data_IF_181793464677
#
_entry.id   IF_181793464677
#
_cell.length_a   1.000
_cell.length_b   1.000
_cell.length_c   1.000
_cell.angle_alpha   90.00
_cell.angle_beta   90.00
_cell.angle_gamma   90.00
#
_symmetry.space_group_name_H-M   'P 1'
#
loop_
_entity.id
_entity.type
_entity.pdbx_description
1 polymer ?
#
# COMPACT_ATOMS: atom_id res chain seq x y z
N UNK A 1 31.17 -6.06 -70.39
CA UNK A 1 30.96 -6.29 -69.50
C UNK A 1 31.85 -7.17 -68.17
N UNK A 2 32.24 -7.03 -67.48
CA UNK A 2 33.21 -8.51 -66.56
C UNK A 2 32.58 -7.89 -65.36
N UNK A 3 31.77 -8.86 -64.29
CA UNK A 3 31.28 -8.90 -63.18
C UNK A 3 32.03 -9.91 -62.68
N UNK A 4 32.62 -9.24 -61.41
CA UNK A 4 33.48 -10.52 -60.36
C UNK A 4 32.85 -9.90 -59.72
N UNK A 5 32.65 -11.35 -58.40
CA UNK A 5 32.20 -11.75 -57.60
C UNK A 5 33.15 -11.45 -56.51
N UNK A 6 33.17 -9.94 -55.33
CA UNK A 6 33.37 -10.43 -54.23
C UNK A 6 33.34 -11.26 -53.43
N UNK A 7 33.90 -12.22 -53.38
CA UNK A 7 34.23 -13.44 -52.19
C UNK A 7 34.49 -12.13 -50.71
N UNK A 8 33.54 -11.88 -49.90
CA UNK A 8 33.30 -11.32 -49.26
C UNK A 8 33.72 -12.19 -47.71
N UNK A 9 35.38 -12.08 -47.52
CA UNK A 9 35.51 -13.30 -46.07
C UNK A 9 35.02 -12.79 -45.31
N UNK A 10 34.65 -13.49 -44.42
CA UNK A 10 33.68 -12.51 -43.21
C UNK A 10 35.22 -12.39 -42.40
N UNK A 11 35.42 -11.05 -41.81
CA UNK A 11 36.46 -10.26 -41.15
C UNK A 11 36.46 -11.16 -40.10
N UNK A 12 37.98 -11.64 -39.54
CA UNK A 12 37.80 -12.78 -38.58
C UNK A 12 37.03 -12.37 -37.21
N UNK A 13 37.21 -11.23 -36.76
CA UNK A 13 36.36 -10.43 -35.52
C UNK A 13 35.40 -11.50 -35.43
N UNK A 14 34.07 -11.36 -36.35
CA UNK A 14 32.85 -11.82 -35.88
C UNK A 14 32.64 -13.23 -35.57
N UNK A 15 34.09 -13.77 -36.12
CA UNK A 15 33.76 -15.56 -35.34
C UNK A 15 34.54 -15.51 -34.08
N UNK A 16 35.20 -14.26 -33.00
CA UNK A 16 35.67 -14.23 -32.15
C UNK A 16 34.83 -13.89 -31.24
N UNK A 17 33.63 -13.00 -31.61
CA UNK A 17 32.30 -12.58 -30.75
C UNK A 17 31.51 -13.38 -31.04
N UNK A 18 31.00 -14.17 -31.76
CA UNK A 18 30.40 -15.04 -31.52
C UNK A 18 30.82 -16.33 -30.86
N UNK A 19 31.75 -16.76 -31.11
CA UNK A 19 32.19 -17.99 -29.99
C UNK A 19 32.56 -17.23 -28.43
N UNK A 20 32.75 -16.09 -27.79
CA UNK A 20 32.08 -15.47 -26.23
C UNK A 20 31.01 -15.58 -26.26
N UNK A 21 30.46 -15.38 -27.48
CA UNK A 21 28.42 -15.18 -26.79
C UNK A 21 27.84 -16.51 -26.50
N UNK A 22 28.53 -17.09 -27.85
CA UNK A 22 28.31 -19.35 -27.15
C UNK A 22 28.58 -19.41 -25.46
N UNK A 23 29.54 -19.21 -25.48
CA UNK A 23 30.08 -19.68 -24.25
C UNK A 23 29.48 -19.23 -22.91
N UNK A 24 28.97 -17.51 -22.67
CA UNK A 24 28.18 -16.82 -21.94
C UNK A 24 26.80 -17.57 -22.15
N UNK A 25 26.22 -17.87 -23.66
CA UNK A 25 25.24 -18.98 -23.19
C UNK A 25 25.23 -19.88 -23.10
N UNK A 26 26.25 -20.52 -22.69
CA UNK A 26 26.34 -21.87 -22.43
C UNK A 26 26.56 -22.12 -20.64
N UNK A 27 27.20 -20.67 -20.66
CA UNK A 27 27.47 -20.52 -19.12
C UNK A 27 26.24 -20.25 -18.58
N UNK A 28 25.18 -19.54 -18.99
CA UNK A 28 23.82 -19.58 -18.54
C UNK A 28 23.11 -20.68 -18.46
N UNK A 29 23.38 -21.86 -18.88
CA UNK A 29 22.78 -22.79 -18.79
C UNK A 29 23.32 -23.65 -18.15
N UNK A 30 22.98 -23.52 -16.59
CA UNK A 30 23.27 -24.11 -15.08
C UNK A 30 21.56 -24.98 -15.26
N UNK A 31 21.74 -26.10 -15.53
CA UNK A 31 20.98 -27.24 -16.09
C UNK A 31 20.01 -27.34 -14.72
N UNK A 32 19.60 -26.70 -13.59
CA UNK A 32 18.31 -27.30 -12.94
C UNK A 32 17.80 -26.13 -12.11
N UNK A 33 18.14 -24.74 -12.61
CA UNK A 33 17.30 -23.33 -11.84
C UNK A 33 16.12 -23.63 -12.35
N UNK A 34 15.54 -24.28 -11.89
CA UNK A 34 13.34 -24.59 -11.95
C UNK A 34 13.26 -22.88 -12.60
N UNK A 35 13.33 -22.86 -13.95
CA UNK A 35 12.43 -21.34 -14.57
C UNK A 35 10.98 -21.16 -14.69
N UNK A 36 10.49 -21.84 -13.64
CA UNK A 36 9.25 -21.30 -13.08
C UNK A 36 8.92 -21.35 -11.57
N UNK A 37 9.11 -19.88 -10.67
CA UNK A 37 9.07 -19.89 -9.41
C UNK A 37 6.80 -19.66 -9.55
N UNK A 38 6.70 -20.75 -8.62
CA UNK A 38 5.03 -20.54 -8.18
C UNK A 38 5.20 -20.02 -6.69
N UNK A 39 4.49 -18.87 -6.54
CA UNK A 39 4.32 -17.40 -5.78
C UNK A 39 2.71 -18.14 -5.21
N UNK A 40 2.44 -18.15 -4.18
CA UNK A 40 0.90 -18.34 -3.54
C UNK A 40 0.21 -17.89 -3.39
N UNK A 41 0.66 -16.37 -3.46
CA UNK A 41 0.47 -15.17 -3.21
C UNK A 41 -0.84 -14.25 -4.13
N UNK A 42 -1.72 -13.97 -3.77
CA UNK A 42 -2.50 -12.99 -4.73
C UNK A 42 -1.88 -12.39 -6.36
N UNK A 43 -2.26 -12.50 -7.27
CA UNK A 43 -2.11 -12.09 -8.79
C UNK A 43 -1.94 -10.96 -8.26
N UNK A 44 -2.49 -9.84 -8.01
CA UNK A 44 -2.28 -8.21 -7.68
C UNK A 44 -1.34 -7.90 -6.49
N UNK A 45 -0.72 -8.65 -5.98
CA UNK A 45 0.18 -8.81 -4.89
C UNK A 45 1.93 -9.04 -5.37
N UNK A 46 1.83 -9.99 -6.36
CA UNK A 46 2.86 -10.77 -7.24
C UNK A 46 3.25 -9.36 -7.94
N UNK A 47 2.07 -9.13 -9.02
CA UNK A 47 2.33 -7.69 -9.72
C UNK A 47 2.49 -6.56 -9.08
N UNK A 48 2.54 -6.11 -8.20
CA UNK A 48 3.03 -5.09 -7.39
C UNK A 48 4.22 -4.95 -7.16
N UNK A 49 4.80 -6.77 -6.87
CA UNK A 49 6.59 -6.70 -6.29
C UNK A 49 7.12 -6.79 -8.13
N UNK A 50 6.58 -7.01 -9.28
CA UNK A 50 7.01 -7.44 -9.84
C UNK A 50 7.31 -6.02 -10.48
N UNK A 51 6.53 -5.25 -10.96
CA UNK A 51 6.11 -3.47 -10.86
C UNK A 51 7.23 -2.73 -10.14
N UNK A 52 7.42 -2.97 -9.04
CA UNK A 52 8.28 -2.35 -7.82
C UNK A 52 9.82 -2.94 -8.14
N UNK A 53 10.66 -4.23 -8.99
CA UNK A 53 11.38 -4.93 -8.73
C UNK A 53 11.94 -3.82 -10.51
N UNK A 54 11.36 -3.76 -11.53
CA UNK A 54 11.35 -3.51 -12.95
C UNK A 54 11.46 -1.42 -12.54
N UNK A 55 10.34 -0.95 -12.31
CA UNK A 55 10.17 0.26 -12.02
C UNK A 55 10.65 1.13 -11.25
N UNK A 56 10.78 0.28 -9.80
CA UNK A 56 11.17 1.46 -8.39
C UNK A 56 9.48 1.63 -7.90
N UNK A 57 8.39 1.39 -8.56
CA UNK A 57 7.46 1.79 -8.12
C UNK A 57 5.81 0.98 -8.13
N UNK A 58 4.45 1.07 -7.42
CA UNK A 58 3.88 0.10 -7.75
C UNK A 58 2.55 0.71 -7.80
N UNK A 59 1.27 0.24 -8.40
CA UNK A 59 0.31 0.14 -8.33
C UNK A 59 -0.51 1.37 -9.27
N UNK A 60 0.39 1.66 -10.55
CA UNK A 60 -0.03 1.94 -11.72
C UNK A 60 -1.30 1.41 -12.31
N UNK A 61 -1.66 0.07 -11.83
CA UNK A 61 -2.63 -0.79 -12.82
C UNK A 61 -3.87 -0.92 -11.74
N UNK A 62 -3.87 -0.38 -10.28
CA UNK A 62 -4.70 -0.70 -9.18
C UNK A 62 -6.25 0.26 -9.48
N UNK A 63 -7.26 -0.59 -9.76
CA UNK A 63 -8.45 0.31 -9.77
C UNK A 63 -9.87 -0.01 -8.47
N UNK A 64 -8.94 -0.45 -7.64
CA UNK A 64 -9.68 -1.00 -6.61
C UNK A 64 -9.31 0.30 -5.05
N UNK A 65 -9.80 -0.07 -3.73
CA UNK A 65 -9.92 0.95 -2.82
C UNK A 65 -8.21 1.12 -2.53
N UNK A 66 -8.09 2.08 -2.45
CA UNK A 66 -6.58 2.65 -3.19
C UNK A 66 -5.90 2.16 -1.26
N UNK A 67 -6.74 2.34 0.20
CA UNK A 67 -6.20 2.55 1.02
C UNK A 67 -5.92 0.97 1.70
N UNK A 68 -6.75 -0.28 1.12
CA UNK A 68 -6.42 -1.64 1.08
C UNK A 68 -5.57 -2.00 1.06
N UNK A 69 -5.29 -1.93 -0.70
CA UNK A 69 -4.46 -2.09 -1.41
C UNK A 69 -2.74 -1.99 -1.20
N UNK A 70 -2.43 -0.59 -0.56
CA UNK A 70 -1.33 -0.05 0.21
C UNK A 70 -0.83 -0.61 1.63
N UNK A 71 -1.94 -1.61 2.20
CA UNK A 71 -1.52 -2.36 3.36
C UNK A 71 -1.12 -3.58 2.98
N UNK A 72 -2.17 -4.31 1.86
CA UNK A 72 -1.64 -5.81 0.93
C UNK A 72 -0.76 -5.40 1.14
N UNK A 73 -0.07 -4.66 0.29
CA UNK A 73 1.22 -4.40 -0.44
C UNK A 73 2.65 -4.41 0.63
N UNK A 74 1.83 -3.62 1.43
CA UNK A 74 2.87 -3.65 2.79
C UNK A 74 3.43 -5.11 3.56
N UNK A 75 2.09 -5.81 3.61
CA UNK A 75 2.48 -7.22 4.22
C UNK A 75 3.36 -8.13 3.14
N UNK A 76 3.30 -8.12 2.03
CA UNK A 76 3.88 -8.85 0.89
C UNK A 76 5.41 -8.67 0.94
N UNK A 77 5.18 -7.45 1.04
CA UNK A 77 7.01 -6.55 1.61
C UNK A 77 7.72 -7.13 2.21
N UNK A 78 7.07 -7.29 3.70
CA UNK A 78 7.56 -7.79 4.72
C UNK A 78 7.80 -8.86 4.82
N UNK A 79 6.48 -9.98 4.09
CA UNK A 79 7.03 -11.84 3.95
C UNK A 79 8.57 -12.06 3.51
N UNK A 80 8.29 -11.03 1.60
CA UNK A 80 9.67 -11.20 1.09
C UNK A 80 10.72 -10.56 1.41
N UNK A 81 10.69 -9.73 2.46
CA UNK A 81 11.93 -8.57 2.95
C UNK A 81 12.53 -7.76 2.61
N UNK A 82 11.17 -7.62 1.60
CA UNK A 82 11.89 -6.19 0.65
C UNK A 82 11.23 -4.83 1.28
N UNK A 83 12.13 -4.53 1.98
CA UNK A 83 12.24 -3.11 2.80
C UNK A 83 11.91 -2.32 2.14
N UNK A 84 12.51 -1.78 1.16
CA UNK A 84 12.68 -0.80 0.13
C UNK A 84 10.95 -0.49 -0.26
N UNK A 85 10.13 -1.26 -0.61
CA UNK A 85 9.01 -1.47 -1.10
C UNK A 85 7.69 -1.38 0.06
N UNK A 86 8.18 -1.66 1.39
CA UNK A 86 7.50 -1.72 2.47
C UNK A 86 7.82 -0.30 2.95
N UNK A 87 8.98 0.64 2.96
CA UNK A 87 8.73 1.99 2.96
C UNK A 87 8.08 2.82 2.34
N UNK A 88 7.92 2.21 0.95
CA UNK A 88 7.41 2.75 -0.56
C UNK A 88 5.48 2.85 -0.03
N UNK A 89 5.37 1.58 0.67
CA UNK A 89 3.66 1.06 0.74
C UNK A 89 3.27 1.87 2.20
N UNK A 90 4.04 2.17 2.97
CA UNK A 90 3.88 3.06 4.01
C UNK A 90 3.50 4.53 3.83
N UNK A 91 4.39 4.75 2.74
CA UNK A 91 4.46 6.59 2.45
C UNK A 91 3.35 6.82 2.01
N UNK A 92 2.92 5.84 0.92
CA UNK A 92 1.77 5.59 -0.20
C UNK A 92 0.41 5.72 0.77
N UNK A 93 0.47 4.95 1.60
CA UNK A 93 -0.51 4.88 2.61
C UNK A 93 -0.63 6.28 3.43
N UNK A 94 0.10 6.87 4.07
CA UNK A 94 0.24 8.21 4.59
C UNK A 94 -0.63 9.38 3.56
N UNK A 95 0.02 8.88 2.46
CA UNK A 95 -0.33 10.00 1.28
C UNK A 95 -1.98 9.30 0.97
N UNK A 96 -2.21 8.47 0.66
CA UNK A 96 -4.21 7.80 0.38
C UNK A 96 -4.51 8.28 1.81
N UNK A 97 -3.70 8.21 3.25
CA UNK A 97 -5.08 8.82 4.20
C UNK A 97 -4.98 10.21 4.03
N UNK A 98 -4.27 11.03 3.60
CA UNK A 98 -4.10 12.43 3.44
C UNK A 98 -5.75 13.01 2.46
N UNK A 99 -6.02 11.85 1.27
CA UNK A 99 -6.92 12.41 0.30
C UNK A 99 -8.54 11.50 1.39
N UNK A 100 -9.42 12.56 0.27
CA UNK A 100 -10.56 11.75 0.65
C UNK A 100 -10.79 10.48 0.49
N UNK A 101 -11.29 9.92 1.26
CA UNK A 101 -11.50 8.34 1.18
C UNK A 101 -13.03 7.91 1.77
N UNK A 102 -13.49 7.26 1.22
CA UNK A 102 -14.42 6.35 1.11
C UNK A 102 -14.93 5.68 2.87
N UNK A 103 -15.75 5.83 3.69
CA UNK A 103 -16.06 5.26 5.15
C UNK A 103 -16.06 3.77 4.58
N UNK A 104 -16.18 3.14 3.79
CA UNK A 104 -16.21 1.31 3.69
C UNK A 104 -14.82 1.07 3.86
N UNK A 105 -14.38 1.53 2.63
CA UNK A 105 -12.33 1.30 2.80
C UNK A 105 -11.51 1.63 3.38
N UNK A 106 -12.14 2.46 4.54
CA UNK A 106 -11.52 2.88 5.93
C UNK A 106 -11.74 1.63 6.53
N UNK A 107 -13.34 1.15 7.04
CA UNK A 107 -13.45 0.08 8.01
C UNK A 107 -12.95 -0.64 7.38
N UNK A 108 -12.85 -1.55 6.21
CA UNK A 108 -12.09 -2.88 5.56
C UNK A 108 -10.67 -2.94 5.65
N UNK A 109 -9.96 -1.84 5.69
CA UNK A 109 -8.39 -1.60 5.38
C UNK A 109 -8.24 -1.22 7.39
N UNK A 110 -8.86 -0.69 8.22
CA UNK A 110 -9.29 -1.14 9.69
C UNK A 110 -9.03 -2.99 9.79
N UNK A 111 -10.31 -3.49 9.51
CA UNK A 111 -10.38 -4.52 9.95
C UNK A 111 -8.97 -5.96 9.67
N UNK A 112 -8.10 -5.67 8.40
CA UNK A 112 -7.04 -6.15 7.84
C UNK A 112 -6.06 -5.88 9.16
N UNK A 113 -5.86 -4.68 9.11
CA UNK A 113 -4.73 -4.00 9.79
C UNK A 113 -4.71 -4.42 11.64
N UNK A 114 -5.97 -5.29 12.13
CA UNK A 114 -6.35 -5.42 13.26
C UNK A 114 -5.93 -6.56 13.57
N UNK A 115 -5.84 -7.37 11.87
CA UNK A 115 -5.82 -8.89 12.03
C UNK A 115 -4.41 -9.07 11.54
N UNK A 116 -3.42 -8.84 11.24
CA UNK A 116 -2.11 -7.91 11.47
C UNK A 116 -1.32 -7.72 12.27
N UNK A 117 -0.51 -8.58 12.74
CA UNK A 117 0.53 -7.84 13.62
C UNK A 117 1.62 -6.52 14.13
N UNK A 118 1.39 -6.43 12.45
CA UNK A 118 2.14 -4.64 12.10
C UNK A 118 1.79 -3.87 13.30
N UNK A 119 2.30 -3.11 13.95
CA UNK A 119 1.95 -2.39 14.85
C UNK A 119 2.61 -0.60 14.37
N UNK A 120 3.74 -0.66 12.85
CA UNK A 120 3.84 0.56 12.27
C UNK A 120 2.69 0.95 11.84
N UNK A 121 2.06 0.40 11.16
CA UNK A 121 1.11 1.00 10.36
C UNK A 121 -0.39 0.95 10.54
N UNK A 122 -0.40 0.28 11.95
CA UNK A 122 -1.70 1.06 12.79
C UNK A 122 -1.20 2.06 13.34
N UNK A 123 -0.41 2.90 14.11
CA UNK A 123 0.15 3.60 14.36
C UNK A 123 -0.24 5.07 13.58
N UNK A 124 0.41 4.35 11.94
CA UNK A 124 0.07 5.80 11.18
C UNK A 124 -1.39 6.14 11.00
N UNK A 125 -1.73 4.36 10.79
CA UNK A 125 -3.59 4.76 10.64
C UNK A 125 -4.66 5.09 11.16
N UNK A 126 -4.13 5.11 12.85
CA UNK A 126 -4.62 5.66 14.15
C UNK A 126 -4.35 7.06 14.28
N UNK A 127 -3.08 7.48 13.61
CA UNK A 127 -2.89 8.99 13.97
C UNK A 127 -3.66 9.99 12.58
N UNK A 128 -3.93 9.08 11.42
CA UNK A 128 -5.11 9.94 10.65
C UNK A 128 -6.42 9.78 10.65
N UNK A 129 -7.10 8.84 11.60
CA UNK A 129 -8.25 8.67 11.70
C UNK A 129 -8.25 9.58 12.75
N UNK A 130 -6.95 9.77 13.97
CA UNK A 130 -7.62 11.04 15.22
C UNK A 130 -7.16 12.52 14.39
N UNK A 131 -6.43 12.90 13.64
CA UNK A 131 -6.22 13.68 13.03
C UNK A 131 -7.77 14.62 12.51
N UNK A 132 -8.33 13.80 12.15
CA UNK A 132 -9.91 13.81 11.45
C UNK A 132 -10.94 13.25 12.13
N UNK A 133 -10.88 13.19 13.37
CA UNK A 133 -11.90 12.12 13.98
C UNK A 133 -13.19 13.13 14.27
N UNK A 134 -13.07 14.34 13.97
CA UNK A 134 -14.23 15.29 14.08
C UNK A 134 -15.19 15.22 12.92
N UNK A 135 -14.76 14.72 12.11
CA UNK A 135 -15.17 14.59 10.54
C UNK A 135 -15.53 12.97 10.09
N UNK A 136 -14.73 12.10 10.58
CA UNK A 136 -15.16 10.69 10.68
C UNK A 136 -15.76 9.94 11.43
N UNK A 137 -16.20 10.60 12.87
CA UNK A 137 -16.45 10.43 14.01
C UNK A 137 -17.94 11.37 14.12
N UNK A 138 -18.10 11.93 13.40
CA UNK A 138 -19.62 12.45 13.35
C UNK A 138 -20.85 11.74 13.53
N UNK A 139 -21.87 12.30 14.59
CA UNK A 139 -23.15 11.41 14.67
C UNK A 139 -23.56 10.68 13.77
N UNK A 140 -23.98 9.64 13.14
CA UNK A 140 -24.70 9.02 12.53
C UNK A 140 -23.65 8.59 11.31
N UNK A 141 -22.76 8.93 11.17
CA UNK A 141 -21.61 8.20 10.01
C UNK A 141 -21.61 6.85 9.66
N UNK A 142 -21.68 6.15 8.89
CA UNK A 142 -21.78 4.66 8.91
C UNK A 142 -20.52 4.35 9.00
N UNK A 143 -19.07 5.24 8.68
CA UNK A 143 -17.62 5.06 9.37
C UNK A 143 -17.76 4.75 10.11
N UNK A 144 -18.77 5.37 11.33
CA UNK A 144 -18.38 5.45 13.10
C UNK A 144 -18.97 4.64 13.35
N UNK A 145 -20.01 3.68 12.80
CA UNK A 145 -20.25 2.41 13.10
C UNK A 145 -19.55 1.13 12.89
N UNK A 146 -19.06 1.63 11.58
CA UNK A 146 -17.94 0.59 10.85
C UNK A 146 -16.18 0.16 11.57
N UNK A 147 -16.16 1.56 12.29
CA UNK A 147 -14.95 1.54 13.22
C UNK A 147 -15.66 1.07 14.56
N UNK A 148 -16.57 1.40 15.56
CA UNK A 148 -16.62 1.16 16.23
C UNK A 148 -16.82 -0.50 16.58
N UNK A 149 -17.43 -1.36 15.24
CA UNK A 149 -17.23 -2.46 15.80
C UNK A 149 -15.29 -3.26 15.67
N UNK A 150 -14.43 -2.60 16.07
CA UNK A 150 -13.55 -2.89 16.20
C UNK A 150 -12.58 -2.18 17.20
N UNK A 151 -12.50 -2.61 18.70
CA UNK A 151 -12.90 -2.35 19.85
C UNK A 151 -11.07 -2.61 20.01
N UNK A 152 -10.48 -3.30 19.29
CA UNK A 152 -8.88 -2.47 19.54
C UNK A 152 -8.13 -2.03 18.57
N UNK A 153 -9.11 -0.97 17.74
CA UNK A 153 -9.04 0.55 17.48
C UNK A 153 -9.35 1.30 18.25
N UNK A 154 -10.82 1.03 19.24
CA UNK A 154 -11.15 2.27 20.06
C UNK A 154 -10.17 2.26 21.22
N UNK A 155 -9.33 1.41 21.59
CA UNK A 155 -8.59 1.13 22.83
C UNK A 155 -7.07 2.18 22.07
N UNK A 156 -6.82 1.77 20.96
CA UNK A 156 -5.70 2.86 20.68
C UNK A 156 -5.98 4.39 20.42
N UNK A 157 -6.86 4.42 19.67
CA UNK A 157 -7.27 5.62 20.25
C UNK A 157 -7.74 6.48 20.95
N UNK A 158 -8.04 6.00 22.05
CA UNK A 158 -7.96 6.37 23.79
C UNK A 158 -6.79 6.75 24.51
N UNK A 159 -5.95 5.50 23.90
CA UNK A 159 -4.41 5.40 24.32
C UNK A 159 -3.73 6.96 24.37
N UNK A 160 -4.01 7.06 22.45
CA UNK A 160 -3.32 8.20 22.06
C UNK A 160 -4.05 9.92 22.59
N UNK A 161 -5.36 9.53 22.42
CA UNK A 161 -6.16 10.86 23.53
C UNK A 161 -5.67 10.98 24.75
N UNK A 162 -5.12 10.36 25.65
CA UNK A 162 -4.44 10.40 26.83
C UNK A 162 -2.67 10.90 26.62
N UNK A 163 -2.11 10.21 25.47
CA UNK A 163 -0.50 10.49 25.35
C UNK A 163 -0.64 12.41 24.76
N UNK A 164 -1.67 12.43 23.87
CA UNK A 164 -1.61 13.99 22.91
C UNK A 164 -1.99 14.78 24.46
N UNK A 165 -2.33 15.13 25.05
CA UNK A 165 -2.51 15.36 26.40
C UNK A 165 -1.61 15.82 27.63
N UNK A 166 -0.61 15.01 27.29
CA UNK A 166 0.46 15.05 27.89
C UNK A 166 1.99 15.76 27.03
N UNK A 167 1.75 15.16 25.42
CA UNK A 167 2.38 15.84 24.71
C UNK A 167 2.41 16.71 24.13
N UNK A 168 1.29 17.58 23.99
CA UNK A 168 1.27 18.98 23.30
C UNK A 168 2.42 19.96 24.24
N UNK A 169 2.19 19.59 25.13
CA UNK A 169 3.44 20.96 26.11
C UNK A 169 4.55 21.22 25.31
N UNK A 170 5.51 20.27 24.95
CA UNK A 170 7.03 20.37 24.09
C UNK A 170 6.91 21.07 22.85
N UNK A 171 5.85 21.83 22.39
CA UNK A 171 6.45 23.17 21.66
C UNK A 171 6.77 24.34 22.46
N UNK A 172 7.72 23.97 23.52
CA UNK A 172 8.28 25.24 24.03
C UNK A 172 9.62 25.30 23.07
N UNK A 173 9.47 26.48 21.82
CA UNK A 173 10.40 26.94 21.12
C UNK A 173 11.62 26.61 22.12
N UNK A 174 12.91 26.45 21.72
CA UNK A 174 14.05 26.01 21.90
C UNK A 174 14.39 27.78 22.44
N UNK A 175 14.11 28.11 24.18
CA UNK A 175 14.58 29.11 24.03
C UNK A 175 15.58 29.50 24.04
N UNK A 176 16.12 30.65 22.73
CA UNK A 176 17.31 30.94 22.28
C UNK A 176 18.21 31.34 23.62
N UNK A 177 18.72 30.81 24.18
CA UNK A 177 19.59 31.59 25.64
C UNK A 177 20.10 32.74 25.36
N UNK A 178 20.75 32.99 24.25
CA UNK A 178 21.06 34.35 23.73
C UNK A 178 20.18 35.64 23.44
N UNK A 179 19.38 35.89 24.14
CA UNK A 179 17.94 36.88 24.27
C UNK A 179 18.13 37.69 25.36
N UNK A 180 19.41 37.90 25.77
CA UNK A 180 19.40 38.86 27.44
C UNK A 180 19.62 40.07 27.21
N UNK A 181 19.29 40.87 25.75
CA UNK A 181 19.36 42.09 25.49
C UNK A 181 18.21 42.83 25.34
N UNK A 182 18.14 44.21 26.36
CA UNK A 182 16.85 45.06 26.54
C UNK A 182 16.85 45.88 25.03
N UNK A 183 15.80 46.30 24.70
CA UNK A 183 15.69 46.84 23.28
C UNK A 183 16.13 48.68 24.14
N UNK A 184 16.86 48.72 23.56
CA UNK A 184 17.19 50.57 23.14
C UNK A 184 16.53 51.20 21.85
N UNK A 185 15.85 51.52 22.20
CA UNK A 185 14.49 52.44 21.53
C UNK A 185 15.26 52.92 20.03
N UNK A 186 14.95 53.66 19.44
CA UNK A 186 15.30 54.15 17.91
C UNK A 186 14.04 54.77 17.51
N UNK A 187 13.59 55.96 17.31
CA UNK A 187 12.82 56.30 16.59
C UNK A 187 12.54 57.02 14.71
N UNK A 188 11.53 56.66 14.29
CA UNK A 188 10.88 57.11 13.30
C UNK A 188 12.14 57.77 12.71
N UNK A 189 11.83 57.43 11.06
CA UNK A 189 11.92 58.51 10.16
C UNK A 189 11.38 58.12 8.23
N UNK A 190 10.17 59.11 7.32
CA UNK A 190 10.60 59.02 6.30
C UNK A 190 10.39 57.47 5.45
N UNK A 191 8.98 58.08 4.64
CA UNK A 191 8.47 58.77 3.41
C UNK A 191 9.24 58.38 2.16
N UNK A 192 8.47 57.86 1.20
CA UNK A 192 8.98 58.49 -0.36
C UNK A 192 9.20 56.83 -0.81
N UNK A 193 8.03 56.73 -1.95
CA UNK A 193 8.21 56.76 -2.95
C UNK A 193 8.71 55.57 -3.82
N UNK A 194 8.27 54.64 -4.65
CA UNK A 194 7.83 54.99 -5.98
C UNK A 194 6.97 53.94 -6.83
N UNK A 195 6.04 54.59 -7.32
CA UNK A 195 5.60 52.93 -8.64
C UNK A 195 6.15 52.61 -9.45
N UNK A 196 6.29 51.65 -9.37
CA UNK A 196 6.78 50.95 -11.01
C UNK A 196 6.25 49.81 -11.74
N UNK A 197 5.28 50.53 -12.54
CA UNK A 197 4.77 49.70 -13.46
C UNK A 197 5.78 48.85 -14.25
N UNK A 198 5.36 47.65 -14.48
CA UNK A 198 5.91 46.47 -15.34
C UNK A 198 4.92 45.79 -15.89
N UNK A 199 4.33 46.23 -17.24
CA UNK A 199 3.11 45.32 -17.59
C UNK A 199 4.22 44.88 -19.03
N UNK A 200 3.84 43.48 -19.14
CA UNK A 200 4.13 42.49 -19.97
C UNK A 200 3.49 41.50 -20.02
N UNK A 201 2.32 41.51 -20.79
CA UNK A 201 2.03 40.94 -21.85
C UNK A 201 2.20 39.77 -22.24
N UNK A 202 2.13 38.82 -22.32
CA UNK A 202 1.76 37.29 -22.84
C UNK A 202 -0.10 36.96 -23.15
N UNK A 203 -0.35 38.22 -23.75
CA UNK A 203 -1.69 37.02 -24.63
C UNK A 203 -1.05 36.13 -25.32
N UNK A 204 -1.25 34.57 -24.62
CA UNK A 204 -1.79 33.57 -25.72
C UNK A 204 -3.23 33.05 -25.78
N UNK A 205 -4.15 33.47 -26.69
CA UNK A 205 -4.62 32.83 -27.46
C UNK A 205 -5.72 31.87 -26.42
N UNK A 206 -6.86 32.39 -26.23
CA UNK A 206 -8.45 31.48 -25.98
C UNK A 206 -8.84 31.22 -27.69
N UNK A 207 -8.75 30.43 -28.30
CA UNK A 207 -9.23 29.66 -29.49
C UNK A 207 -9.06 27.96 -29.53
N UNK A 208 -9.65 27.41 -29.06
CA UNK A 208 -10.81 26.41 -28.64
C UNK A 208 -12.45 26.64 -27.84
N UNK A 209 -13.23 26.59 -28.72
CA UNK A 209 -13.63 25.67 -29.83
C UNK A 209 -14.77 25.01 -29.19
N UNK A 210 -16.03 25.81 -29.14
CA UNK A 210 -17.36 25.48 -29.17
C UNK A 210 -17.65 24.52 -30.00
N UNK A 211 -18.56 23.30 -29.87
CA UNK A 211 -18.67 22.13 -30.21
C UNK A 211 -19.60 21.62 -29.21
N UNK A 212 -20.78 22.62 -29.46
CA UNK A 212 -22.00 21.74 -29.08
C UNK A 212 -22.82 21.44 -30.31
N UNK A 213 -22.46 19.81 -30.49
CA UNK A 213 -23.44 18.89 -31.34
C UNK A 213 -23.59 17.86 -31.14
N UNK A 214 -24.55 17.85 -29.82
CA UNK A 214 -25.53 16.45 -30.77
C UNK A 214 -25.27 15.02 -30.87
N UNK A 215 -25.00 14.25 -29.47
CA UNK A 215 -24.80 13.22 -29.70
C UNK A 215 -25.82 12.14 -29.07
N UNK A 216 -26.87 12.31 -29.85
CA UNK A 216 -28.37 11.66 -28.99
C UNK A 216 -28.21 10.33 -29.46
N UNK A 217 -27.51 9.54 -28.67
CA UNK A 217 -27.38 8.03 -29.22
C UNK A 217 -28.35 6.93 -27.77
N UNK A 218 -29.19 6.83 -28.88
CA UNK A 218 -30.39 5.95 -28.95
C UNK A 218 -29.83 4.76 -28.26
N UNK A 219 -29.48 4.35 -27.20
CA UNK A 219 -29.88 2.99 -26.51
C UNK A 219 -30.87 1.91 -27.02
N UNK A 220 -30.22 0.81 -27.39
CA UNK A 220 -31.29 -0.07 -27.57
C UNK A 220 -31.73 -0.46 -26.24
N UNK A 221 -33.12 -0.27 -25.94
CA UNK A 221 -33.52 -0.91 -24.54
C UNK A 221 -33.77 -2.43 -24.89
N UNK A 222 -32.41 -3.31 -24.20
CA UNK A 222 -32.56 -5.06 -24.52
C UNK A 222 -33.58 -4.90 -23.42
N UNK A 223 -35.05 -5.38 -23.71
CA UNK A 223 -36.02 -6.34 -22.97
C UNK A 223 -35.66 -7.46 -22.57
N UNK A 224 -35.35 -7.46 -21.44
CA UNK A 224 -34.68 -8.47 -20.53
C UNK A 224 -36.46 -9.20 -20.58
N UNK A 225 -36.98 -10.09 -21.02
CA UNK A 225 -38.06 -10.87 -20.98
C UNK A 225 -37.84 -12.55 -19.71
N UNK A 226 -38.21 -11.97 -18.16
CA UNK A 226 -37.90 -12.83 -17.79
C UNK A 226 -39.01 -14.25 -17.97
N UNK A 227 -38.59 -15.17 -18.66
CA UNK A 227 -39.41 -16.53 -18.92
C UNK A 227 -39.66 -16.90 -17.90
N UNK A 228 -40.84 -16.86 -17.68
CA UNK A 228 -41.89 -17.50 -16.40
C UNK A 228 -41.95 -19.37 -16.99
N UNK A 229 -40.80 -19.81 -16.48
CA UNK A 229 -40.55 -21.09 -16.33
C UNK A 229 -41.21 -21.68 -14.83
N UNK A 230 -42.65 -21.83 -15.18
CA UNK A 230 -43.49 -22.31 -13.92
C UNK A 230 -43.21 -23.99 -13.99
N UNK A 231 -42.27 -24.12 -13.20
CA UNK A 231 -42.42 -25.64 -12.46
C UNK A 231 -42.68 -26.25 -11.48
N UNK A 232 -44.57 -27.01 -11.33
CA UNK A 232 -44.67 -27.28 -10.61
C UNK A 232 -44.17 -28.30 -9.75
N UNK A 233 -44.49 -28.03 -8.44
CA UNK A 233 -44.37 -29.87 -7.56
C UNK A 233 -43.09 -29.74 -6.51
N UNK A 234 -43.57 -29.98 -5.24
CA UNK A 234 -44.62 -30.22 -4.00
C UNK A 234 -44.18 -29.60 -3.01
N UNK A 235 -45.18 -29.41 -2.23
CA UNK A 235 -45.61 -29.31 -0.90
C UNK A 235 -45.09 -30.46 -0.03
N UNK A 236 -43.80 -29.95 0.46
CA UNK A 236 -43.27 -31.32 1.56
C UNK A 236 -43.18 -30.63 2.80
N UNK A 237 -44.13 -30.67 3.40
CA UNK A 237 -44.75 -30.59 5.28
C UNK A 237 -44.05 -31.42 5.78
N UNK A 238 -42.64 -31.35 6.08
CA UNK A 238 -41.69 -31.64 7.56
C UNK A 238 -41.32 -30.65 8.48
N UNK A 239 -41.34 -30.71 9.65
CA UNK A 239 -40.80 -30.80 11.08
C UNK A 239 -40.12 -29.75 11.09
N UNK A 240 -40.30 -28.82 12.30
CA UNK A 240 -39.42 -28.45 13.33
C UNK A 240 -38.41 -29.38 14.09
N UNK A 241 -37.04 -29.48 14.52
CA UNK A 241 -36.65 -29.64 15.52
C UNK A 241 -36.02 -28.45 16.64
N UNK A 242 -36.64 -28.26 17.46
CA UNK A 242 -35.89 -28.10 18.77
C UNK A 242 -34.52 -27.75 18.99
N UNK A 243 -34.36 -27.02 19.71
CA UNK A 243 -33.74 -26.59 21.15
C UNK A 243 -32.29 -26.83 20.98
N UNK A 244 -31.65 -25.98 20.85
CA UNK A 244 -30.16 -25.95 21.13
C UNK A 244 -30.21 -25.65 22.64
N UNK A 245 -29.57 -26.37 23.61
CA UNK A 245 -29.52 -26.42 24.55
C UNK A 245 -27.81 -25.74 24.61
N UNK A 246 -27.59 -24.96 25.38
CA UNK A 246 -26.07 -24.53 25.79
C UNK A 246 -25.28 -25.58 26.50
N UNK A 247 -24.57 -25.66 26.00
CA UNK A 247 -23.28 -27.05 26.54
C UNK A 247 -22.02 -26.13 26.93
N UNK A 248 -21.82 -26.45 28.31
CA UNK A 248 -20.62 -25.23 29.13
C UNK A 248 -19.45 -26.27 28.62
N UNK A 249 -18.96 -25.37 27.83
CA UNK A 249 -17.10 -26.24 27.75
C UNK A 249 -16.79 -25.73 29.01
N UNK A 250 -16.09 -27.04 29.94
CA UNK A 250 -15.14 -27.13 30.64
C UNK A 250 -13.75 -26.82 30.21
N UNK A 251 -12.94 -25.62 31.43
CA UNK A 251 -11.65 -25.84 31.15
C UNK A 251 -10.81 -27.06 31.56
N UNK A 252 -10.02 -27.63 30.73
CA UNK A 252 -9.37 -28.41 30.88
C UNK A 252 -7.82 -27.90 30.82
N UNK A 253 -7.29 -27.38 32.15
CA UNK A 253 -5.92 -27.72 32.65
C UNK A 253 -5.33 -28.73 31.69
N UNK A 254 -3.56 -28.40 31.18
CA UNK A 254 -3.23 -29.32 31.02
C UNK A 254 -1.73 -28.86 30.78
N UNK A 255 -1.17 -29.02 32.31
CA UNK A 255 0.09 -28.80 32.57
C UNK A 255 1.00 -29.69 31.93
N UNK A 256 2.64 -29.39 32.24
CA UNK A 256 3.57 -30.40 32.12
C UNK A 256 4.25 -31.35 30.61
N UNK A 257 5.64 -30.93 30.47
CA UNK A 257 6.44 -31.48 29.81
C UNK A 257 6.62 -31.25 28.37
N UNK A 258 7.55 -31.22 28.15
CA UNK A 258 8.82 -31.70 26.99
C UNK A 258 9.91 -30.43 26.75
N UNK A 259 10.91 -30.71 27.48
CA UNK A 259 12.14 -31.47 27.01
C UNK A 259 12.90 -29.92 26.27
N UNK A 260 13.96 -29.34 26.88
CA UNK A 260 15.11 -29.42 26.78
C UNK A 260 16.14 -30.22 25.84
N UNK A 261 16.47 -29.97 24.80
CA UNK A 261 17.36 -30.17 23.80
C UNK A 261 18.70 -28.85 24.70
N UNK A 262 19.33 -29.82 25.34
CA UNK A 262 20.96 -29.34 25.09
C UNK A 262 21.69 -30.03 23.92
N UNK A 263 21.92 -28.93 23.33
CA UNK A 263 23.20 -29.61 22.01
C UNK A 263 24.30 -29.07 22.27
N UNK A 264 25.04 -30.00 22.82
CA UNK A 264 26.46 -30.70 23.07
C UNK A 264 27.27 -29.84 21.67
N UNK A 265 28.25 -29.21 21.66
CA UNK A 265 29.28 -28.72 20.52
C UNK A 265 29.92 -29.07 21.34
N UNK A 266 30.18 -30.43 20.17
CA UNK A 266 31.86 -31.15 20.40
C UNK A 266 32.58 -30.79 19.64
N UNK A 267 33.90 -29.87 20.65
CA UNK A 267 35.07 -29.79 20.17
C UNK A 267 36.17 -30.58 19.53
N UNK A 268 36.24 -30.77 18.27
CA UNK A 268 36.79 -31.63 17.68
C UNK A 268 38.74 -31.00 17.35
N UNK A 269 39.29 -31.38 18.73
CA UNK A 269 40.90 -30.69 18.69
C UNK A 269 41.75 -32.21 17.60
N UNK A 270 42.19 -31.14 16.77
CA UNK A 270 43.14 -32.33 15.66
C UNK A 270 44.25 -31.58 16.48
N UNK A 271 45.20 -32.74 16.68
CA UNK A 271 46.92 -32.75 17.06
C UNK A 271 47.50 -33.28 15.80
N UNK A 272 48.55 -32.99 15.29
CA UNK A 272 48.96 -33.22 14.36
C UNK A 272 50.34 -34.01 14.38
N UNK A 273 51.19 -34.68 13.53
CA UNK A 273 52.27 -35.32 13.52
C UNK A 273 53.07 -34.54 14.62
#
# INVERSE_FOLDING_TARGET
MVSYPFDVQPVQGELIAKRHQRKANEALQEPDIPRRIELPDDIFEVDAIIEFCYEGDYGRRWFGPELFYHVCIFDIAEKYGLFRLKELARDKLKAALSTVYTGADLATTAKHLYLTEEHELREVFVQAIYARRAELLSRGSATREALLNIPELARDMVIRNVDGINGEGSNVAPRDPRNGRPSVATPDQSKGGETGSNSRVSQTDAALGRVEAMRESKEPEQSYDPGIGGADGEAETLALPQRFKQTKRKRSESSAASERYEATEGCARTESV
#
